data_IF_688962557697
#
_entry.id   IF_688962557697
#
_cell.length_a   1.000
_cell.length_b   1.000
_cell.length_c   1.000
_cell.angle_alpha   90.00
_cell.angle_beta   90.00
_cell.angle_gamma   90.00
#
_symmetry.space_group_name_H-M   'P 1'
#
loop_
_entity.id
_entity.type
_entity.pdbx_description
1 polymer ?
#
# COMPACT_ATOMS: atom_id res chain seq x y z
N UNK A 1 -17.18 -4.33 3.63
CA UNK A 1 -16.76 -4.83 2.05
C UNK A 1 -17.65 -4.50 1.28
N UNK A 2 -17.20 -3.71 0.18
CA UNK A 2 -17.73 -3.44 -0.94
C UNK A 2 -17.32 -5.12 -2.45
N UNK A 3 -17.90 -5.64 -2.73
CA UNK A 3 -17.93 -6.73 -3.92
C UNK A 3 -18.41 -6.57 -4.90
N UNK A 4 -17.19 -5.79 -5.89
CA UNK A 4 -17.71 -5.21 -7.32
C UNK A 4 -18.74 -5.59 -8.09
N UNK A 5 -17.80 -6.85 -8.14
CA UNK A 5 -18.01 -7.93 -9.56
C UNK A 5 -19.49 -8.55 -9.12
N UNK A 6 -19.90 -8.41 -8.15
CA UNK A 6 -21.24 -9.03 -7.64
C UNK A 6 -22.46 -7.65 -7.35
N UNK A 7 -22.01 -6.75 -7.67
CA UNK A 7 -23.11 -5.39 -7.40
C UNK A 7 -23.67 -5.07 -8.61
N UNK A 8 -24.93 -4.78 -8.63
CA UNK A 8 -25.99 -4.73 -9.72
C UNK A 8 -25.67 -3.10 -10.04
N UNK A 9 -24.94 -2.29 -9.78
CA UNK A 9 -24.58 -0.78 -10.15
C UNK A 9 -23.43 -0.47 -8.91
N UNK A 10 -22.72 0.45 -9.25
CA UNK A 10 -21.85 1.45 -8.34
C UNK A 10 -22.08 2.27 -7.76
N UNK A 11 -21.92 2.63 -6.70
CA UNK A 11 -22.33 3.72 -5.50
C UNK A 11 -21.95 5.13 -6.54
N UNK A 12 -22.25 6.05 -6.67
CA UNK A 12 -21.44 7.54 -7.09
C UNK A 12 -20.54 7.98 -6.03
N UNK A 13 -20.70 7.67 -4.88
CA UNK A 13 -19.93 7.58 -3.60
C UNK A 13 -18.68 7.06 -3.50
N UNK A 14 -18.46 6.06 -4.24
CA UNK A 14 -17.24 4.92 -3.98
C UNK A 14 -16.42 5.57 -5.57
N UNK A 15 -17.27 5.88 -6.34
CA UNK A 15 -16.65 6.73 -7.56
C UNK A 15 -15.79 7.99 -7.26
N UNK A 16 -16.50 9.06 -6.38
CA UNK A 16 -16.18 10.15 -5.76
C UNK A 16 -15.05 10.20 -5.08
N UNK A 17 -15.26 8.80 -3.93
CA UNK A 17 -13.94 9.00 -3.27
C UNK A 17 -13.01 8.23 -3.79
N UNK A 18 -12.86 7.35 -4.92
CA UNK A 18 -11.88 6.93 -5.22
C UNK A 18 -11.45 7.66 -6.25
N UNK A 19 -11.87 8.87 -7.02
CA UNK A 19 -11.11 9.58 -7.82
C UNK A 19 -10.83 11.00 -6.88
N UNK A 20 -10.36 11.05 -5.85
CA UNK A 20 -9.62 11.99 -5.11
C UNK A 20 -8.45 12.13 -5.35
N UNK A 21 -7.89 13.49 -5.79
CA UNK A 21 -6.61 13.70 -5.49
C UNK A 21 -5.82 13.84 -3.96
N UNK A 22 -7.11 14.05 -2.80
CA UNK A 22 -6.35 14.56 -1.75
C UNK A 22 -6.40 13.68 -0.97
N UNK A 23 -6.40 12.36 -1.33
CA UNK A 23 -6.80 11.04 -0.66
C UNK A 23 -5.50 10.06 -1.62
N UNK A 24 -4.74 9.52 -0.44
CA UNK A 24 -3.63 8.73 -1.21
C UNK A 24 -4.27 7.11 -1.11
N UNK A 25 -4.29 6.44 -2.03
CA UNK A 25 -4.26 5.12 -1.83
C UNK A 25 -3.11 4.27 -1.80
N UNK A 26 -2.92 3.18 -0.64
CA UNK A 26 -1.60 3.06 -0.52
C UNK A 26 -1.98 1.39 -0.61
N UNK A 27 -0.85 0.64 -0.95
CA UNK A 27 -0.94 -1.17 -1.09
C UNK A 27 0.42 -1.71 -2.14
N UNK A 28 0.32 -2.79 -1.78
CA UNK A 28 1.46 -3.52 -2.65
C UNK A 28 0.87 -3.66 -3.72
N UNK A 29 1.84 -3.65 -4.98
CA UNK A 29 1.49 -3.74 -6.19
C UNK A 29 0.35 -2.85 -6.74
N UNK A 30 -0.27 -1.82 -5.95
CA UNK A 30 -1.27 -0.85 -5.96
C UNK A 30 -1.75 -0.83 -8.01
N UNK A 31 -0.46 -0.51 -8.15
CA UNK A 31 -0.55 -0.10 -10.29
C UNK A 31 -1.81 -1.29 -10.51
N UNK A 32 -1.49 -2.28 -10.11
CA UNK A 32 -2.53 -3.48 -10.96
C UNK A 32 -3.78 -3.55 -10.35
N UNK A 33 -4.17 -3.08 -9.08
CA UNK A 33 -5.34 -3.34 -8.57
C UNK A 33 -6.20 -2.03 -9.22
N UNK A 34 -5.42 -0.99 -9.69
CA UNK A 34 -5.95 0.71 -10.69
C UNK A 34 -6.61 -0.03 -11.73
N UNK A 35 -5.14 -0.90 -12.41
CA UNK A 35 -5.78 -1.28 -13.56
C UNK A 35 -7.03 -2.47 -13.59
N UNK A 36 -7.44 -3.20 -12.56
CA UNK A 36 -8.72 -4.05 -12.40
C UNK A 36 -9.58 -3.18 -12.14
N UNK A 37 -9.36 -1.64 -12.09
CA UNK A 37 -10.68 -1.03 -11.67
C UNK A 37 -11.13 -0.46 -12.61
N UNK A 38 -10.51 0.07 -13.85
CA UNK A 38 -11.11 0.88 -14.94
C UNK A 38 -11.92 0.04 -15.80
N UNK A 39 -11.84 -1.53 -15.65
CA UNK A 39 -13.32 -1.81 -16.63
C UNK A 39 -14.55 -1.33 -15.79
N UNK A 40 -14.64 -0.92 -14.65
CA UNK A 40 -15.73 -0.38 -13.42
C UNK A 40 -16.02 0.68 -13.85
N UNK A 41 -14.89 1.33 -14.55
CA UNK A 41 -14.95 3.26 -14.50
C UNK A 41 -14.51 3.68 -13.25
N UNK A 42 -13.76 3.50 -12.56
CA UNK A 42 -13.41 3.48 -11.11
C UNK A 42 -11.58 3.84 -11.21
N UNK A 43 -11.29 5.00 -10.97
CA UNK A 43 -10.04 5.68 -11.22
C UNK A 43 -9.77 5.66 -9.93
N UNK A 44 -8.38 5.56 -9.51
CA UNK A 44 -8.06 5.75 -8.63
C UNK A 44 -6.55 7.21 -8.81
N UNK A 45 -6.58 8.47 -8.62
CA UNK A 45 -6.14 9.50 -9.20
C UNK A 45 -4.64 9.68 -8.16
N UNK A 46 -4.98 8.93 -6.71
CA UNK A 46 -3.17 9.47 -6.17
C UNK A 46 -3.03 8.03 -5.56
N UNK A 47 -2.00 7.37 -6.34
CA UNK A 47 -1.64 5.97 -5.31
C UNK A 47 -0.39 6.06 -5.17
N UNK A 48 0.32 4.93 -3.85
CA UNK A 48 0.80 5.03 -3.34
C UNK A 48 1.29 3.67 -3.08
N UNK A 49 2.69 3.04 -3.92
CA UNK A 49 2.86 1.67 -4.11
C UNK A 49 3.89 1.55 -3.04
N UNK A 50 3.92 0.71 -1.77
CA UNK A 50 4.21 0.66 -1.06
C UNK A 50 5.75 0.16 -0.99
N UNK A 51 6.05 -1.04 -1.97
CA UNK A 51 7.31 -2.00 -2.17
C UNK A 51 8.28 -0.52 -3.10
N UNK A 52 7.60 -0.19 -3.91
CA UNK A 52 9.12 1.43 -4.22
C UNK A 52 8.72 2.22 -3.23
N UNK A 53 7.81 2.87 -2.40
CA UNK A 53 8.81 3.69 -1.46
C UNK A 53 9.25 3.36 0.00
N UNK A 54 9.28 1.48 -0.09
CA UNK A 54 10.15 1.46 0.87
C UNK A 54 10.69 0.68 0.28
N UNK A 55 12.61 1.16 0.28
CA UNK A 55 13.91 0.59 -0.14
C UNK A 55 14.13 -0.47 1.08
N UNK A 56 13.64 -1.58 0.79
CA UNK A 56 13.85 -2.89 1.78
C UNK A 56 15.68 -3.20 1.55
N UNK A 57 16.32 -3.45 1.94
CA UNK A 57 17.22 -3.60 1.87
C UNK A 57 17.31 -5.29 1.12
N UNK A 58 17.47 -5.77 -0.25
CA UNK A 58 16.50 -7.33 -0.45
C UNK A 58 18.17 -8.01 -0.59
N UNK A 59 18.75 -7.82 0.74
CA UNK A 59 20.13 -8.45 0.92
C UNK A 59 19.16 -10.50 1.40
N UNK A 60 18.08 -10.45 1.80
CA UNK A 60 17.35 -11.68 2.39
C UNK A 60 16.52 -12.17 1.45
N UNK A 61 16.57 -11.46 0.17
CA UNK A 61 14.78 -11.96 -0.55
C UNK A 61 15.30 -12.41 -1.87
N UNK A 62 15.21 -13.69 -2.15
CA UNK A 62 15.34 -14.46 -3.83
C UNK A 62 14.39 -13.97 -4.38
N UNK A 63 13.40 -12.42 -3.86
CA UNK A 63 12.74 -12.13 -4.75
C UNK A 63 13.07 -10.75 -5.58
N UNK A 64 12.65 -10.66 -6.61
CA UNK A 64 13.26 -8.90 -7.20
C UNK A 64 12.34 -8.30 -6.58
N UNK A 65 11.08 -8.11 -6.14
CA UNK A 65 10.05 -7.91 -5.28
C UNK A 65 9.17 -8.30 -3.97
N UNK A 66 9.90 -7.35 -2.74
CA UNK A 66 8.93 -7.72 -1.49
C UNK A 66 7.69 -7.58 -1.59
N UNK A 67 7.39 -8.68 -0.84
CA UNK A 67 5.60 -9.32 -0.74
C UNK A 67 5.18 -7.74 0.28
N UNK A 68 3.88 -7.63 0.49
CA UNK A 68 3.57 -6.92 2.06
C UNK A 68 3.93 -7.66 3.37
N UNK A 69 4.24 -8.32 3.66
CA UNK A 69 4.59 -9.20 4.68
C UNK A 69 5.85 -8.83 4.62
N UNK A 70 7.09 -8.97 3.57
CA UNK A 70 8.21 -8.55 4.25
C UNK A 70 8.77 -7.14 3.95
N UNK A 71 7.90 -6.15 3.71
CA UNK A 71 7.81 -4.67 4.13
C UNK A 71 7.06 -4.48 5.82
N UNK A 72 5.84 -5.57 6.02
CA UNK A 72 5.84 -4.87 7.15
C UNK A 72 6.63 -5.31 8.21
N UNK A 73 7.30 -6.38 8.21
CA UNK A 73 8.18 -7.33 8.72
C UNK A 73 9.52 -6.56 8.90
N UNK A 74 9.92 -5.54 8.18
CA UNK A 74 11.13 -4.71 8.02
C UNK A 74 10.35 -3.53 8.79
N UNK A 75 9.18 -2.61 8.32
CA UNK A 75 8.85 -1.54 8.88
C UNK A 75 8.59 -0.98 9.97
N UNK A 76 7.79 -2.26 10.39
CA UNK A 76 6.88 -2.31 11.71
C UNK A 76 7.46 -3.14 12.73
N UNK A 77 8.49 -3.80 12.24
CA UNK A 77 9.50 -5.08 13.41
C UNK A 77 9.02 -5.85 13.66
N UNK A 78 7.78 -6.24 12.78
CA UNK A 78 6.78 -7.37 13.33
C UNK A 78 7.21 -8.86 12.71
N UNK A 79 7.04 -10.15 13.00
CA UNK A 79 7.10 -11.46 12.57
C UNK A 79 6.01 -11.82 11.50
N UNK A 80 5.20 -11.21 10.57
CA UNK A 80 4.23 -12.08 10.42
C UNK A 80 4.88 -13.21 9.06
N UNK A 81 4.81 -14.43 9.68
CA UNK A 81 4.81 -15.83 8.39
C UNK A 81 3.48 -15.88 7.14
N UNK A 82 4.51 -16.44 6.21
CA UNK A 82 3.80 -16.61 5.08
C UNK A 82 3.01 -17.92 5.33
N UNK A 83 1.98 -18.05 5.97
CA UNK A 83 1.49 -19.83 5.71
C UNK A 83 0.55 -20.29 4.17
N UNK A 84 1.15 -21.27 4.49
CA UNK A 84 0.84 -21.69 3.01
C UNK A 84 -0.67 -21.65 2.98
N UNK A 85 -1.64 -21.83 3.87
CA UNK A 85 -2.91 -21.30 3.85
C UNK A 85 -3.27 -19.47 2.59
N UNK A 86 -2.20 -18.96 3.41
CA UNK A 86 -2.53 -17.59 2.50
C UNK A 86 -2.04 -17.46 1.02
N UNK A 87 -1.64 -18.57 0.69
CA UNK A 87 -1.10 -18.77 -0.76
C UNK A 87 -2.80 -18.74 -1.56
N UNK A 88 -3.06 -20.00 -1.21
CA UNK A 88 -4.52 -20.03 -1.94
C UNK A 88 -6.01 -18.77 -1.76
N UNK A 89 -5.38 -17.99 -0.93
CA UNK A 89 -6.36 -16.62 -0.40
C UNK A 89 -5.71 -15.56 -1.18
N UNK A 90 -4.53 -15.54 -2.17
CA UNK A 90 -4.08 -14.36 -2.63
C UNK A 90 -4.27 -14.50 -4.60
N UNK A 91 -4.63 -15.78 -4.82
CA UNK A 91 -4.48 -16.09 -6.41
C UNK A 91 -6.05 -16.62 -6.43
N UNK A 92 -7.09 -16.64 -6.09
CA UNK A 92 -7.91 -17.13 -6.94
C UNK A 92 -9.44 -17.37 -5.32
N UNK A 93 -10.49 -17.28 -6.50
CA UNK A 93 -12.02 -17.41 -4.56
C UNK A 93 -12.30 -15.99 -4.90
N UNK A 94 -11.79 -15.45 -5.72
CA UNK A 94 -12.49 -13.62 -4.71
C UNK A 94 -13.74 -13.20 -5.90
N UNK A 95 -13.51 -14.35 -6.87
CA UNK A 95 -14.91 -14.07 -7.69
C UNK A 95 -16.36 -15.19 -6.82
N UNK A 96 -16.19 -15.56 -6.17
CA UNK A 96 -17.15 -16.43 -5.10
C UNK A 96 -17.89 -15.60 -4.33
N UNK A 97 -19.21 -15.66 -4.22
CA UNK A 97 -20.29 -15.35 -3.55
C UNK A 97 -21.05 -16.05 -2.80
N UNK A 98 -21.18 -15.79 -1.15
CA UNK A 98 -20.83 -15.00 -1.11
C UNK A 98 -19.35 -15.13 -0.54
N UNK A 99 -18.23 -14.48 0.06
CA UNK A 99 -16.99 -14.68 -0.23
C UNK A 99 -17.31 -15.16 1.24
N UNK A 100 -15.84 -16.31 1.78
CA UNK A 100 -16.05 -17.00 2.94
C UNK A 100 -15.25 -15.73 4.00
N UNK A 101 -15.44 -16.26 5.75
CA UNK A 101 -15.00 -15.21 6.55
C UNK A 101 -13.43 -15.27 6.30
N UNK A 102 -12.71 -16.29 6.03
CA UNK A 102 -10.74 -16.17 5.46
C UNK A 102 -10.62 -14.89 4.43
N UNK A 103 -11.51 -15.17 3.41
CA UNK A 103 -11.35 -14.01 1.85
C UNK A 103 -11.23 -12.42 2.92
N UNK A 104 -12.78 -12.29 3.41
CA UNK A 104 -13.03 -11.27 4.15
C UNK A 104 -11.55 -10.84 5.30
N UNK A 105 -11.33 -11.67 6.24
CA UNK A 105 -10.43 -11.48 7.09
C UNK A 105 -8.75 -11.34 6.23
N UNK A 106 -8.45 -12.02 5.55
CA UNK A 106 -7.54 -12.20 4.89
C UNK A 106 -7.22 -10.14 4.03
N UNK A 107 -8.16 -9.77 3.29
CA UNK A 107 -8.63 -8.48 2.68
C UNK A 107 -8.68 -7.13 4.08
N UNK A 108 -9.37 -7.73 5.06
CA UNK A 108 -9.03 -6.63 6.24
C UNK A 108 -7.79 -6.44 6.24
N UNK A 109 -7.41 -7.90 6.58
CA UNK A 109 -5.63 -7.92 7.20
C UNK A 109 -4.60 -6.73 6.05
N UNK A 110 -4.49 -7.52 5.03
CA UNK A 110 -4.15 -6.45 3.64
C UNK A 110 -3.89 -5.13 4.34
N UNK A 111 -5.19 -4.49 4.01
CA UNK A 111 -5.84 -3.36 3.94
C UNK A 111 -5.18 -2.48 5.08
N UNK A 112 -5.29 -3.22 6.75
CA UNK A 112 -4.52 -2.59 7.49
C UNK A 112 -3.65 -2.28 8.00
N UNK A 113 -2.66 -3.90 7.07
CA UNK A 113 -0.93 -3.63 7.31
C UNK A 113 -1.16 -2.75 6.54
N UNK A 114 -1.31 -2.20 5.17
CA UNK A 114 -0.86 -1.45 4.10
C UNK A 114 -1.03 -0.03 4.37
N UNK A 115 -1.84 0.15 5.71
CA UNK A 115 -2.29 1.63 6.28
C UNK A 115 -1.01 1.53 7.38
N UNK A 116 -0.87 1.20 7.74
CA UNK A 116 -0.47 0.96 9.14
C UNK A 116 1.44 1.15 8.67
N UNK A 117 1.90 0.59 7.50
CA UNK A 117 3.09 0.79 6.78
C UNK A 117 2.85 2.11 6.27
N UNK A 118 2.11 2.79 5.34
CA UNK A 118 1.90 4.32 5.07
C UNK A 118 2.06 5.14 5.86
N UNK A 119 1.28 5.25 7.31
CA UNK A 119 1.54 5.89 8.34
C UNK A 119 3.01 6.17 8.86
N UNK A 120 3.75 4.68 9.19
CA UNK A 120 4.64 4.59 9.58
C UNK A 120 6.00 5.15 9.10
N UNK A 121 5.92 4.93 7.28
CA UNK A 121 6.71 5.50 6.50
C UNK A 121 6.22 7.34 6.28
N UNK A 122 5.41 7.73 6.91
CA UNK A 122 5.48 9.26 6.66
C UNK A 122 6.22 9.76 8.25
N UNK A 123 6.09 9.04 8.95
CA UNK A 123 7.30 9.30 10.68
C UNK A 123 8.15 9.58 10.07
N UNK A 124 8.86 8.42 9.08
CA UNK A 124 10.51 8.10 9.31
C UNK A 124 10.84 9.18 8.10
N UNK A 125 9.85 9.55 6.87
CA UNK A 125 10.65 10.53 6.67
C UNK A 125 10.50 11.53 7.03
N UNK A 126 9.29 12.29 7.88
CA UNK A 126 9.73 13.53 8.59
C UNK A 126 10.63 13.51 9.91
N UNK A 127 10.79 12.63 10.10
CA UNK A 127 12.16 12.25 11.03
C UNK A 127 13.69 12.54 10.10
N UNK A 128 13.69 11.92 9.34
CA UNK A 128 14.83 12.06 8.31
C UNK A 128 15.18 13.59 7.54
N UNK A 129 13.84 14.71 7.47
CA UNK A 129 14.01 15.69 6.67
C UNK A 129 14.49 16.79 7.32
N UNK A 130 15.44 16.93 8.65
CA UNK A 130 16.01 17.56 9.67
C UNK A 130 17.15 18.07 9.27
N UNK A 131 18.00 17.75 8.53
CA UNK A 131 19.50 17.54 8.05
C UNK A 131 20.13 18.74 7.12
N UNK A 132 19.30 18.76 6.51
CA UNK A 132 19.51 19.45 5.17
C UNK A 132 19.32 20.82 5.10
N UNK A 133 18.52 21.46 6.05
CA UNK A 133 18.40 23.20 5.78
C UNK A 133 19.51 23.87 6.95
N UNK A 134 20.47 23.29 7.71
CA UNK A 134 21.61 23.87 8.47
C UNK A 134 22.98 24.30 7.58
N UNK A 135 23.23 23.21 6.85
CA UNK A 135 24.68 23.79 5.97
C UNK A 135 24.85 24.97 4.91
N UNK A 136 23.67 24.95 4.40
CA UNK A 136 23.49 26.02 3.41
C UNK A 136 23.63 27.84 4.14
N UNK A 137 23.06 27.90 5.41
CA UNK A 137 23.49 28.80 5.73
C UNK A 137 24.68 29.70 6.31
N UNK A 138 25.87 28.74 6.47
CA UNK A 138 26.76 28.62 7.05
C UNK A 138 28.10 29.46 5.49
N UNK A 139 27.52 29.33 4.46
CA UNK A 139 28.45 29.51 3.64
C UNK A 139 28.57 30.94 3.16
N UNK A 140 27.44 31.59 3.24
CA UNK A 140 27.14 33.08 3.17
C UNK A 140 27.87 34.29 4.01
N UNK A 141 28.82 33.95 4.90
CA UNK A 141 28.98 34.88 6.15
C UNK A 141 30.26 35.25 5.55
N UNK A 142 31.04 34.01 4.58
CA UNK A 142 32.50 34.37 4.67
C UNK A 142 33.14 34.83 3.45
N UNK A 143 32.52 35.92 2.97
CA UNK A 143 33.07 37.11 2.10
C UNK A 143 32.10 38.13 1.75
N UNK A 144 33.03 39.00 2.83
CA UNK A 144 33.33 40.48 3.26
C UNK A 144 34.53 40.51 4.00
#
# INVERSE_FOLDING_TARGET
MYHIIHSPYIPGELHDFLSREDVYFCGAAIEGDKQKLEPYNLDLKSIAGLQTRMKIPVEDCDKQTPSLFDVANFVLGRNLQKGDETLALRSSGWENYPLTYEWIKYAILDARVSFEIATRSKELVVKLSPIENENNNNKKKTLH
#
